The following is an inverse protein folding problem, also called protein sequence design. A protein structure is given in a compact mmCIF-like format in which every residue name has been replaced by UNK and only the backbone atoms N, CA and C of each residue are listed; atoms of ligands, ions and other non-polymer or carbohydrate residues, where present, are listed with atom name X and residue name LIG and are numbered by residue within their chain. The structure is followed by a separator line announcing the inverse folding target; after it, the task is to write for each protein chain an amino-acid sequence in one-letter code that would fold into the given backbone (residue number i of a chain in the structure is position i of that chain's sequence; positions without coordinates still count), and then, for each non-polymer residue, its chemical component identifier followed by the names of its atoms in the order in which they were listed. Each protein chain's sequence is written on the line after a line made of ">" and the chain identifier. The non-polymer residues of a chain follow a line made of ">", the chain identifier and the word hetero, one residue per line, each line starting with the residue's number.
data_IF_803385757571
#
_entry.id   IF_803385757571
#
_cell.length_a   1.000
_cell.length_b   1.000
_cell.length_c   1.000
_cell.angle_alpha   90.00
_cell.angle_beta   90.00
_cell.angle_gamma   90.00
#
_symmetry.space_group_name_H-M   'P 1'
#
loop_
_entity.id
_entity.type
_entity.pdbx_description
1 polymer ?
#
# COMPACT_ATOMS: atom_id res chain seq x y z
N UNK A 1 -28.61 26.33 32.27
CA UNK A 1 -27.48 26.27 33.00
C UNK A 1 -27.48 24.29 32.26
N UNK A 2 -26.45 24.28 32.02
CA UNK A 2 -25.03 24.09 31.53
C UNK A 2 -24.56 22.65 31.54
N UNK A 3 -24.12 22.73 29.89
CA UNK A 3 -22.43 21.80 29.49
C UNK A 3 -22.92 19.96 30.23
N UNK A 4 -22.73 19.10 28.99
CA UNK A 4 -21.64 18.87 28.87
C UNK A 4 -21.72 17.84 27.50
N UNK A 5 -21.47 18.12 26.34
CA UNK A 5 -20.96 16.93 24.98
C UNK A 5 -19.66 16.33 25.01
N UNK A 6 -19.21 16.23 26.50
CA UNK A 6 -17.87 14.97 26.89
C UNK A 6 -18.31 14.02 27.15
N UNK A 7 -18.75 12.99 26.85
CA UNK A 7 -19.06 11.43 27.55
C UNK A 7 -18.75 10.55 27.03
N UNK A 8 -17.71 10.60 25.67
CA UNK A 8 -18.07 9.50 24.49
C UNK A 8 -16.65 9.95 23.82
N UNK A 9 -15.13 10.43 24.79
CA UNK A 9 -14.05 10.24 23.90
C UNK A 9 -13.23 9.33 24.65
N UNK A 10 -13.87 8.05 26.00
CA UNK A 10 -12.92 7.27 25.96
C UNK A 10 -12.63 6.42 25.43
N UNK A 11 -13.66 5.64 24.67
CA UNK A 11 -13.22 4.73 23.80
C UNK A 11 -12.56 4.33 22.63
N UNK A 12 -12.22 5.91 21.76
CA UNK A 12 -11.92 6.20 20.92
C UNK A 12 -9.26 6.03 21.25
N UNK A 13 -9.57 6.19 21.88
CA UNK A 13 -8.41 6.33 22.45
C UNK A 13 -7.81 4.85 23.00
N UNK A 14 -8.57 4.02 23.26
CA UNK A 14 -7.88 2.55 23.80
C UNK A 14 -8.15 1.76 22.50
N UNK A 15 -8.34 1.51 21.76
CA UNK A 15 -8.09 0.34 20.64
C UNK A 15 -7.02 0.12 20.50
N UNK A 16 -5.95 -0.45 21.17
CA UNK A 16 -4.68 -0.95 20.80
C UNK A 16 -4.88 -2.06 21.00
N UNK A 17 -6.33 -3.28 20.61
CA UNK A 17 -6.28 -4.77 20.52
C UNK A 17 -5.43 -5.47 19.20
N UNK A 18 -4.69 -5.84 19.76
CA UNK A 18 -3.26 -6.73 18.83
C UNK A 18 -4.22 -7.33 17.67
N UNK A 19 -5.85 -7.63 18.06
CA UNK A 19 -6.51 -8.30 17.04
C UNK A 19 -7.07 -7.51 16.04
N UNK A 20 -6.73 -6.06 16.09
CA UNK A 20 -6.88 -4.90 15.20
C UNK A 20 -6.04 -4.54 14.17
N UNK A 21 -4.54 -4.90 14.68
CA UNK A 21 -3.48 -4.75 13.73
C UNK A 21 -3.36 -6.38 13.43
N UNK A 22 -4.03 -6.73 11.75
CA UNK A 22 -3.90 -7.66 11.02
C UNK A 22 -2.66 -7.44 10.25
N UNK A 23 -1.61 -7.06 10.30
CA UNK A 23 -0.87 -6.11 9.30
C UNK A 23 0.15 -7.67 9.62
N UNK A 24 0.81 -8.24 8.58
CA UNK A 24 1.84 -9.13 8.41
C UNK A 24 3.18 -8.78 8.11
N UNK A 25 3.26 -7.88 7.81
CA UNK A 25 4.92 -6.81 7.45
C UNK A 25 4.77 -5.85 7.43
N UNK A 26 5.68 -5.24 8.37
CA UNK A 26 6.21 -3.00 7.82
C UNK A 26 5.73 -2.74 6.44
N UNK A 27 5.21 -1.69 6.81
CA UNK A 27 5.11 -0.62 5.31
C UNK A 27 6.12 0.55 5.62
N UNK A 28 6.49 0.69 4.58
CA UNK A 28 7.95 1.75 4.75
C UNK A 28 6.50 3.01 3.59
N UNK A 29 6.54 4.04 3.94
CA UNK A 29 6.52 5.22 3.45
C UNK A 29 6.85 5.53 2.38
N UNK A 30 7.08 5.45 1.24
CA UNK A 30 7.69 6.42 -0.23
C UNK A 30 6.45 7.14 -1.14
N UNK A 31 7.30 7.92 -1.74
CA UNK A 31 6.55 8.75 -3.01
C UNK A 31 7.42 8.04 -4.61
N UNK A 32 6.72 7.00 -4.99
CA UNK A 32 7.48 6.34 -5.88
C UNK A 32 6.59 6.28 -7.16
N UNK A 33 6.96 6.75 -8.48
CA UNK A 33 6.69 7.04 -9.48
C UNK A 33 6.70 5.87 -10.00
N UNK A 34 5.85 4.73 -10.52
CA UNK A 34 6.08 3.61 -11.38
C UNK A 34 4.75 3.46 -12.62
N UNK A 35 4.48 2.43 -13.08
CA UNK A 35 3.50 1.79 -13.78
C UNK A 35 2.50 0.85 -13.44
N UNK A 36 1.42 0.37 -13.26
CA UNK A 36 0.86 -0.74 -13.75
C UNK A 36 0.51 -1.86 -14.40
N UNK A 37 0.96 -2.75 -15.03
CA UNK A 37 0.06 -3.98 -16.25
C UNK A 37 -0.52 -4.40 -16.31
N UNK A 38 -2.09 -4.37 -16.97
CA UNK A 38 -3.38 -5.31 -16.76
C UNK A 38 -4.04 -5.25 -18.09
N UNK A 39 -4.19 -6.46 -18.52
CA UNK A 39 -4.67 -6.82 -19.75
C UNK A 39 -4.20 -6.14 -21.48
N UNK A 40 -2.29 -6.23 -20.54
CA UNK A 40 -1.24 -5.87 -21.77
C UNK A 40 -1.43 -4.31 -21.72
N UNK A 41 -1.65 -3.70 -21.00
CA UNK A 41 -1.93 -1.99 -20.96
C UNK A 41 -0.89 -1.93 -20.05
N UNK A 42 -0.21 -0.56 -20.05
CA UNK A 42 0.42 -0.14 -18.81
C UNK A 42 -0.17 1.04 -18.37
N UNK A 43 -0.46 1.63 -17.35
CA UNK A 43 -0.85 2.27 -16.40
C UNK A 43 -0.18 3.20 -15.37
N UNK A 44 -0.10 4.48 -15.61
CA UNK A 44 0.47 5.30 -14.60
C UNK A 44 0.32 5.18 -12.87
N UNK A 45 1.09 4.54 -12.18
CA UNK A 45 0.69 4.62 -10.79
C UNK A 45 1.51 5.50 -9.64
N UNK A 46 1.39 5.74 -8.22
CA UNK A 46 2.16 6.58 -7.97
C UNK A 46 1.83 5.49 -6.37
N UNK A 47 3.09 4.80 -5.93
CA UNK A 47 3.80 4.07 -4.98
C UNK A 47 3.60 4.77 -3.30
N UNK A 48 2.64 4.87 -2.43
CA UNK A 48 2.53 5.27 -1.02
C UNK A 48 3.26 4.67 0.02
N UNK A 49 3.07 3.65 -0.17
CA UNK A 49 3.34 2.66 0.99
C UNK A 49 3.81 1.44 0.17
N UNK A 50 4.95 0.21 0.67
CA UNK A 50 5.05 -0.62 0.23
C UNK A 50 5.85 -1.58 1.09
N UNK A 51 5.66 -3.11 1.44
CA UNK A 51 6.19 -4.12 2.01
C UNK A 51 7.09 -4.93 1.63
N UNK A 52 7.33 -5.82 1.93
CA UNK A 52 8.07 -7.53 1.51
C UNK A 52 6.65 -7.91 0.95
N UNK A 53 5.34 -7.55 1.12
CA UNK A 53 4.75 -8.59 0.68
C UNK A 53 3.08 -7.95 -0.19
N UNK A 54 3.45 -6.71 0.16
CA UNK A 54 2.10 -5.77 -1.25
C UNK A 54 2.80 -4.35 -1.22
N UNK A 55 1.55 -3.31 -1.92
CA UNK A 55 2.11 -2.54 -1.98
C UNK A 55 0.63 -1.67 -1.60
N UNK A 56 0.83 0.09 -1.45
CA UNK A 56 -0.58 0.27 -1.90
C UNK A 56 -0.18 1.67 -2.90
N UNK A 57 -0.87 2.19 -4.05
CA UNK A 57 -0.67 2.89 -4.75
C UNK A 57 -1.85 4.00 -5.05
N UNK A 58 -1.91 4.88 -5.97
CA UNK A 58 -2.90 5.89 -6.45
C UNK A 58 -2.39 5.75 -7.95
N UNK A 59 -4.00 5.29 -8.58
CA UNK A 59 -4.01 5.17 -9.90
C UNK A 59 -5.34 5.69 -10.43
N UNK A 60 -5.41 6.43 -12.01
CA UNK A 60 -6.97 6.80 -12.58
C UNK A 60 -7.47 5.44 -13.06
N UNK A 61 -6.78 4.49 -13.61
CA UNK A 61 -7.05 3.52 -14.54
C UNK A 61 -8.29 2.52 -13.56
N UNK A 62 -9.42 2.17 -14.38
CA UNK A 62 -10.51 0.74 -14.17
C UNK A 62 -9.76 -0.50 -13.87
N UNK A 63 -9.16 -0.04 -12.83
CA UNK A 63 -8.49 -1.85 -11.86
C UNK A 63 -9.54 -2.26 -10.88
N UNK A 64 -9.77 -3.48 -10.77
CA UNK A 64 -10.75 -3.99 -9.89
C UNK A 64 -9.89 -4.96 -9.24
N UNK A 65 -11.22 -5.64 -7.93
CA UNK A 65 -10.75 -6.34 -6.57
C UNK A 65 -10.05 -7.44 -7.44
N UNK A 66 -9.49 -8.38 -7.30
CA UNK A 66 -9.09 -9.91 -7.56
C UNK A 66 -8.41 -10.21 -8.90
N UNK A 67 -8.23 -8.89 -9.80
CA UNK A 67 -7.37 -8.64 -11.27
C UNK A 67 -5.97 -8.84 -10.42
N UNK A 68 -5.95 -9.95 -11.57
CA UNK A 68 -3.77 -9.99 -11.75
C UNK A 68 -3.25 -8.65 -12.79
N UNK A 69 -2.15 -8.11 -11.77
CA UNK A 69 -1.91 -7.39 -12.90
C UNK A 69 -0.09 -7.80 -12.48
N UNK A 70 0.93 -6.87 -12.99
CA UNK A 70 2.30 -6.32 -12.72
C UNK A 70 1.96 -4.93 -12.39
N UNK A 71 2.99 -4.92 -11.29
CA UNK A 71 3.57 -3.73 -11.08
C UNK A 71 5.27 -3.06 -11.11
N UNK A 72 5.57 -2.25 -11.88
CA UNK A 72 7.21 -2.23 -12.15
C UNK A 72 7.92 -1.67 -10.49
N UNK A 73 8.62 -2.04 -10.44
CA UNK A 73 9.65 -2.26 -9.09
C UNK A 73 11.03 -1.59 -9.27
N UNK A 74 11.69 -1.41 -8.65
CA UNK A 74 13.16 -1.00 -9.07
C UNK A 74 13.66 -2.67 -8.96
N UNK A 75 14.75 -2.61 -9.40
CA UNK A 75 15.39 -4.29 -9.16
C UNK A 75 14.51 -5.44 -9.66
N UNK A 76 13.36 -5.69 -9.12
CA UNK A 76 12.37 -6.55 -9.62
C UNK A 76 11.48 -6.06 -10.84
N UNK A 77 11.47 -4.87 -11.51
CA UNK A 77 10.71 -4.74 -12.53
C UNK A 77 9.34 -5.04 -12.44
N UNK A 78 8.80 -5.70 -13.79
CA UNK A 78 6.89 -6.33 -13.54
C UNK A 78 7.24 -6.75 -12.70
N UNK A 79 6.44 -6.81 -11.16
CA UNK A 79 6.42 -7.85 -10.11
C UNK A 79 5.08 -8.19 -10.34
N UNK A 80 4.57 -9.57 -10.13
CA UNK A 80 3.39 -10.31 -10.28
C UNK A 80 2.37 -10.14 -9.01
N UNK A 81 1.56 -9.05 -8.97
CA UNK A 81 0.61 -9.44 -7.74
C UNK A 81 -1.40 -9.54 -8.34
N UNK A 82 -1.68 -9.42 -7.10
CA UNK A 82 -3.14 -9.05 -6.92
C UNK A 82 -3.92 -8.15 -6.68
N UNK A 83 -4.60 -7.67 -7.13
CA UNK A 83 -5.39 -6.52 -6.38
C UNK A 83 -6.38 -6.67 -5.53
N UNK A 84 -6.15 -6.44 -4.51
CA UNK A 84 -6.78 -7.03 -2.88
C UNK A 84 -7.86 -6.20 -2.62
N UNK A 85 -7.74 -4.63 -3.26
CA UNK A 85 -9.11 -3.75 -2.70
C UNK A 85 -8.65 -2.88 -3.64
N UNK A 86 -9.46 -1.84 -4.14
CA UNK A 86 -9.40 -0.52 -4.43
C UNK A 86 -10.53 0.47 -4.21
N UNK A 87 -10.37 1.49 -3.48
CA UNK A 87 -11.03 2.32 -2.63
C UNK A 87 -10.55 3.86 -3.39
N UNK A 88 -11.64 4.87 -3.40
CA UNK A 88 -11.32 6.09 -4.37
C UNK A 88 -10.05 6.33 -4.75
N UNK A 89 -9.63 5.79 -5.65
CA UNK A 89 -8.56 5.75 -6.85
C UNK A 89 -7.30 5.35 -6.15
N UNK A 90 -7.26 4.47 -4.75
CA UNK A 90 -6.41 4.07 -4.24
C UNK A 90 -6.68 2.49 -4.13
N UNK A 91 -5.59 1.42 -4.89
CA UNK A 91 -5.06 0.44 -5.14
C UNK A 91 -4.04 -0.28 -4.10
N UNK A 92 -4.69 -0.89 -3.36
CA UNK A 92 -4.23 -2.13 -2.50
C UNK A 92 -3.45 -3.55 -3.26
N UNK A 93 -2.51 -3.77 -3.50
CA UNK A 93 -1.90 -4.99 -4.11
C UNK A 93 -1.11 -5.54 -3.16
N UNK A 94 -1.33 -7.47 -3.52
CA UNK A 94 -0.44 -8.17 -2.79
C UNK A 94 0.15 -8.66 -3.86
N UNK A 95 1.78 -8.87 -3.91
CA UNK A 95 2.32 -9.83 -4.20
C UNK A 95 2.64 -11.11 -4.49
N UNK A 96 2.43 -11.85 -5.16
CA UNK A 96 2.15 -13.50 -5.63
C UNK A 96 3.52 -14.31 -4.77
N UNK A 97 4.52 -13.98 -4.12
CA UNK A 97 5.97 -14.37 -3.79
C UNK A 97 5.84 -12.88 -2.84
N UNK A 98 6.78 -13.03 -1.75
CA UNK A 98 7.57 -12.17 -0.75
C UNK A 98 8.70 -11.41 -1.50
N UNK A 99 8.81 -10.55 -1.10
CA UNK A 99 10.01 -9.82 -1.78
C UNK A 99 11.26 -10.03 -0.69
N UNK A 100 12.46 -10.97 -1.22
CA UNK A 100 13.17 -11.33 -0.21
C UNK A 100 13.96 -10.41 0.50
N UNK A 101 14.23 -9.89 1.94
CA UNK A 101 15.22 -9.26 2.76
C UNK A 101 15.97 -8.29 1.86
N UNK A 102 17.22 -9.05 1.07
CA UNK A 102 18.09 -8.62 0.24
C UNK A 102 17.66 -8.00 -0.44
N UNK A 103 16.62 -8.16 -1.33
CA UNK A 103 16.23 -7.32 -2.20
C UNK A 103 15.86 -6.17 -1.70
N UNK A 104 14.47 -6.40 -0.61
CA UNK A 104 13.46 -5.45 -0.62
C UNK A 104 14.48 -4.19 0.23
N UNK A 105 15.56 -4.98 0.85
CA UNK A 105 16.14 -3.53 1.37
C UNK A 105 17.40 -2.82 0.23
N UNK A 106 18.01 -3.43 -0.71
CA UNK A 106 18.40 -2.89 -2.26
C UNK A 106 17.45 -2.09 -2.74
N UNK A 107 15.97 -2.74 -3.03
CA UNK A 107 14.92 -1.46 -3.46
C UNK A 107 14.70 -1.06 -2.54
N UNK A 108 14.66 -0.45 -1.14
CA UNK A 108 14.46 0.60 -0.74
C UNK A 108 15.53 1.94 -0.30
N UNK A 109 17.04 1.36 -0.75
CA UNK A 109 18.21 2.28 -0.73
C UNK A 109 18.28 3.25 -2.28
N UNK A 110 17.33 3.14 -3.08
CA UNK A 110 16.88 3.70 -4.21
C UNK A 110 15.71 4.26 -4.43
N UNK A 111 14.21 3.91 -3.41
CA UNK A 111 13.62 4.99 -3.60
C UNK A 111 13.05 5.93 -2.14
N UNK A 112 13.45 7.09 -2.48
CA UNK A 112 13.47 8.10 -1.29
C UNK A 112 12.39 8.01 -0.57
N UNK A 113 12.62 8.11 0.81
CA UNK A 113 11.48 7.55 2.11
C UNK A 113 10.73 8.78 1.74
N UNK A 114 9.18 8.71 1.95
CA UNK A 114 8.62 10.23 2.45
C UNK A 114 8.23 9.84 4.17
N UNK A 115 8.45 11.08 4.55
CA UNK A 115 7.89 11.54 5.99
C UNK A 115 6.43 11.49 6.27
N UNK A 116 5.90 11.65 5.61
CA UNK A 116 4.11 11.81 5.91
C UNK A 116 3.52 11.39 4.69
N UNK A 117 2.38 11.00 4.85
CA UNK A 117 1.51 9.93 4.00
C UNK A 117 0.01 11.46 3.93
N UNK A 118 0.06 12.45 3.08
CA UNK A 118 -1.12 12.98 2.76
C UNK A 118 -1.57 12.60 1.25
#
# INVERSE_FOLDING_TARGET
>A
MSTSVFANLGHVLRSRDPSVDQRRAQRELVDMVSHITAHGRSHGARIINISALGLMCRSDSPLSQGERVSIWLPILKDYPAEIRWVEDGRVGMEFYEPISPKIYDAMLSIIPPRRTAW
#
